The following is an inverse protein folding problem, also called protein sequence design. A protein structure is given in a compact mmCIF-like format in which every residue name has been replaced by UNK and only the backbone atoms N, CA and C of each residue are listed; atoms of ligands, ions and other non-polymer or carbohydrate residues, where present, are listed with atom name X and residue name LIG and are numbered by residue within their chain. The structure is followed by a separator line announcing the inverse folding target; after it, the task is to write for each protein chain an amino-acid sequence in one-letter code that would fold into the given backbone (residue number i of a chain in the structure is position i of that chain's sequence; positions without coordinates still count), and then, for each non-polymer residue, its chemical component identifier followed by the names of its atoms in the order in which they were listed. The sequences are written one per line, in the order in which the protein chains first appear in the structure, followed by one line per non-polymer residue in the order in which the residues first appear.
data_IF_377601001667
#
_entry.id   IF_377601001667
#
_cell.length_a   1.000
_cell.length_b   1.000
_cell.length_c   1.000
_cell.angle_alpha   90.00
_cell.angle_beta   90.00
_cell.angle_gamma   90.00
#
_symmetry.space_group_name_H-M   'P 1'
#
loop_
_entity.id
_entity.type
_entity.pdbx_description
1 polymer ?
#
# COMPACT_ATOMS: atom_id res chain seq x y z
N UNK A 1 -32.11 -35.91 28.31
CA UNK A 1 -32.27 -34.77 29.14
C UNK A 1 -33.55 -35.27 30.00
N UNK A 2 -34.13 -34.93 30.59
CA UNK A 2 -35.14 -35.43 31.99
C UNK A 2 -36.26 -34.49 31.52
N UNK A 3 -37.69 -34.62 30.88
CA UNK A 3 -38.82 -34.17 30.94
C UNK A 3 -39.08 -33.63 32.09
N UNK A 4 -38.86 -32.75 32.79
CA UNK A 4 -39.40 -31.77 33.95
C UNK A 4 -40.83 -31.21 33.86
N UNK A 5 -41.82 -32.22 34.03
CA UNK A 5 -42.89 -31.64 34.05
C UNK A 5 -43.03 -30.22 35.20
N UNK A 6 -43.25 -28.88 34.24
CA UNK A 6 -43.36 -27.48 34.98
C UNK A 6 -45.03 -27.67 35.83
N UNK A 7 -44.84 -27.39 36.98
CA UNK A 7 -46.05 -28.09 37.92
C UNK A 7 -46.78 -26.18 39.16
N UNK A 8 -45.81 -25.64 38.36
CA UNK A 8 -45.92 -24.44 39.39
C UNK A 8 -45.54 -23.14 38.68
N UNK A 9 -46.49 -22.21 38.55
CA UNK A 9 -46.04 -20.75 37.52
C UNK A 9 -44.69 -19.92 37.87
N UNK A 10 -44.32 -20.10 38.79
CA UNK A 10 -42.70 -19.72 39.34
C UNK A 10 -41.77 -20.82 38.52
N UNK A 11 -41.71 -22.21 38.03
CA UNK A 11 -41.18 -22.83 37.55
C UNK A 11 -41.43 -22.70 35.86
N UNK A 12 -42.65 -22.43 35.35
CA UNK A 12 -42.96 -21.67 34.41
C UNK A 12 -42.35 -20.16 33.84
N UNK A 13 -42.21 -19.71 34.77
CA UNK A 13 -41.66 -18.51 34.41
C UNK A 13 -40.49 -18.54 34.66
N UNK A 14 -39.33 -19.29 35.03
CA UNK A 14 -38.21 -19.84 35.10
C UNK A 14 -37.73 -20.36 34.02
N UNK A 15 -38.37 -21.46 33.27
CA UNK A 15 -38.10 -22.10 32.16
C UNK A 15 -38.34 -21.05 31.15
N UNK A 16 -39.16 -19.87 31.20
CA UNK A 16 -39.48 -18.78 29.94
C UNK A 16 -38.56 -18.01 29.87
N UNK A 17 -37.66 -17.79 30.92
CA UNK A 17 -36.67 -16.80 30.75
C UNK A 17 -35.27 -17.97 30.75
N UNK A 18 -35.02 -18.67 30.92
CA UNK A 18 -33.78 -19.91 30.77
C UNK A 18 -33.58 -20.54 29.76
N UNK A 19 -34.56 -20.73 28.81
CA UNK A 19 -34.41 -21.23 27.41
C UNK A 19 -34.78 -20.82 26.33
N UNK A 20 -33.93 -20.71 25.14
CA UNK A 20 -34.58 -20.37 24.26
C UNK A 20 -34.66 -21.88 23.05
N UNK A 21 -35.54 -22.71 23.68
CA UNK A 21 -35.17 -24.17 22.86
C UNK A 21 -36.89 -23.51 22.41
N UNK A 22 -36.89 -23.76 21.15
CA UNK A 22 -38.51 -23.41 20.67
C UNK A 22 -39.63 -24.55 20.81
N UNK A 23 -39.07 -26.08 20.97
CA UNK A 23 -39.91 -27.52 21.14
C UNK A 23 -40.26 -26.70 22.91
N UNK A 24 -39.45 -26.56 24.22
CA UNK A 24 -39.72 -26.50 25.57
C UNK A 24 -40.45 -25.17 25.61
N UNK A 25 -40.19 -23.87 24.47
CA UNK A 25 -41.70 -22.62 24.34
C UNK A 25 -42.71 -23.07 24.31
N UNK A 26 -43.10 -24.22 23.14
CA UNK A 26 -44.12 -24.14 22.65
C UNK A 26 -44.96 -25.46 23.82
N UNK A 27 -44.11 -26.42 24.55
CA UNK A 27 -44.82 -26.88 25.41
C UNK A 27 -45.63 -25.99 26.86
N UNK A 28 -44.59 -25.01 26.82
CA UNK A 28 -44.84 -24.34 27.96
C UNK A 28 -45.98 -23.29 27.76
N UNK A 29 -46.03 -22.95 26.33
CA UNK A 29 -46.83 -21.80 26.12
C UNK A 29 -48.20 -22.48 25.88
N UNK A 30 -48.19 -24.29 25.43
CA UNK A 30 -49.46 -24.59 25.67
C UNK A 30 -49.83 -24.91 27.27
N UNK A 31 -49.34 -25.28 27.81
CA UNK A 31 -49.95 -24.95 29.54
C UNK A 31 -50.17 -23.61 30.30
N UNK A 32 -49.62 -23.31 29.96
CA UNK A 32 -49.50 -21.35 30.03
C UNK A 32 -49.37 -20.67 28.87
N UNK A 33 -50.97 -20.38 28.07
CA UNK A 33 -51.18 -19.64 27.33
C UNK A 33 -50.77 -17.80 27.67
N UNK A 34 -50.61 -17.54 28.73
CA UNK A 34 -50.16 -16.11 28.87
C UNK A 34 -48.59 -15.71 28.46
N UNK A 35 -47.99 -16.55 27.96
CA UNK A 35 -46.27 -16.70 27.92
C UNK A 35 -46.30 -16.48 26.20
N UNK A 36 -47.47 -16.38 25.60
CA UNK A 36 -47.34 -16.32 24.01
C UNK A 36 -47.41 -14.95 23.47
N UNK A 37 -48.16 -14.34 23.79
CA UNK A 37 -47.82 -12.68 23.81
C UNK A 37 -46.92 -12.34 24.39
N UNK A 38 -45.99 -12.34 25.56
CA UNK A 38 -44.96 -11.83 25.78
C UNK A 38 -44.04 -12.79 24.82
N UNK A 39 -43.76 -14.01 24.45
CA UNK A 39 -42.62 -14.25 23.67
C UNK A 39 -42.90 -13.65 22.33
N UNK A 40 -43.98 -13.39 21.71
CA UNK A 40 -44.48 -13.04 20.19
C UNK A 40 -43.51 -11.42 20.54
N UNK A 41 -43.65 -10.80 21.51
CA UNK A 41 -43.03 -9.58 21.70
C UNK A 41 -41.95 -9.51 21.71
N UNK A 42 -40.86 -10.13 22.49
CA UNK A 42 -39.72 -10.68 22.31
C UNK A 42 -39.23 -11.35 20.99
N UNK A 43 -40.02 -11.99 20.47
CA UNK A 43 -38.76 -12.61 19.32
C UNK A 43 -39.45 -11.47 17.86
N UNK A 44 -40.28 -10.88 18.09
CA UNK A 44 -40.06 -9.17 17.55
C UNK A 44 -39.05 -8.54 17.20
N UNK A 45 -38.63 -8.28 18.82
CA UNK A 45 -37.62 -7.47 19.04
C UNK A 45 -36.26 -7.76 18.83
N UNK A 46 -36.28 -9.33 19.04
CA UNK A 46 -35.31 -10.14 18.54
C UNK A 46 -34.51 -10.14 17.00
N UNK A 47 -35.83 -10.12 16.35
CA UNK A 47 -36.19 -9.75 14.66
C UNK A 47 -35.58 -8.40 14.03
N UNK A 48 -35.44 -7.47 14.78
CA UNK A 48 -35.25 -6.02 14.48
C UNK A 48 -33.87 -5.54 15.22
N UNK A 49 -33.73 -6.37 16.26
CA UNK A 49 -32.31 -6.36 16.46
C UNK A 49 -31.18 -6.52 15.72
N UNK A 50 -31.49 -8.43 15.15
CA UNK A 50 -30.56 -9.17 14.12
C UNK A 50 -31.19 -8.07 12.47
N UNK A 51 -31.88 -7.38 12.24
CA UNK A 51 -32.26 -6.62 11.12
C UNK A 51 -30.83 -5.42 11.33
N UNK A 52 -30.94 -5.15 12.48
CA UNK A 52 -30.03 -3.78 12.91
C UNK A 52 -28.26 -4.21 12.87
N UNK A 53 -28.30 -5.53 13.01
CA UNK A 53 -27.32 -5.96 13.30
C UNK A 53 -26.45 -5.90 11.77
N UNK A 54 -27.19 -7.17 10.95
CA UNK A 54 -27.27 -7.11 9.51
C UNK A 54 -26.81 -6.02 8.67
N UNK A 55 -27.71 -4.62 9.33
CA UNK A 55 -27.02 -3.21 8.54
C UNK A 55 -26.23 -3.19 8.63
N UNK A 56 -25.26 -3.38 10.04
CA UNK A 56 -23.99 -2.40 10.79
C UNK A 56 -22.97 -3.27 9.87
N UNK A 57 -23.16 -4.62 9.74
CA UNK A 57 -22.31 -5.35 9.56
C UNK A 57 -21.85 -5.33 7.84
N UNK A 58 -23.10 -5.39 7.20
CA UNK A 58 -23.10 -4.00 5.73
C UNK A 58 -22.04 -3.19 5.51
N UNK A 59 -22.73 -2.44 6.30
CA UNK A 59 -22.09 -1.01 6.36
C UNK A 59 -20.13 -1.06 6.74
N UNK A 60 -20.37 -1.95 7.63
CA UNK A 60 -19.06 -2.19 8.25
C UNK A 60 -18.02 -2.52 7.38
N UNK A 61 -18.55 -3.60 6.33
CA UNK A 61 -18.03 -3.94 4.96
C UNK A 61 -17.78 -3.21 4.12
N UNK A 62 -18.58 -2.34 3.86
CA UNK A 62 -18.23 -1.42 2.86
C UNK A 62 -17.56 -0.09 3.48
N UNK A 63 -17.27 0.08 4.58
CA UNK A 63 -16.40 1.21 5.24
C UNK A 63 -14.62 0.15 4.78
N UNK A 64 -14.93 -0.71 5.31
CA UNK A 64 -13.64 -1.39 4.70
C UNK A 64 -12.92 -1.40 3.72
N UNK A 65 -13.96 -1.65 2.51
CA UNK A 65 -13.78 -1.93 1.15
C UNK A 65 -13.31 -0.36 0.80
N UNK A 66 -13.76 0.75 1.35
CA UNK A 66 -13.72 2.06 0.65
C UNK A 66 -12.63 2.27 1.56
N UNK A 67 -12.06 2.07 2.87
CA UNK A 67 -10.79 2.25 3.44
C UNK A 67 -9.30 1.57 2.78
N UNK A 68 -9.82 0.21 2.26
CA UNK A 68 -9.22 -0.13 1.58
C UNK A 68 -8.20 0.46 -0.04
N UNK A 69 -9.22 0.86 -0.69
CA UNK A 69 -9.35 1.31 -1.64
C UNK A 69 -8.86 3.15 -1.78
N UNK A 70 -9.22 3.39 -0.67
CA UNK A 70 -8.35 4.99 -0.71
C UNK A 70 -7.31 4.60 0.19
N UNK A 71 -6.78 3.86 0.41
CA UNK A 71 -5.19 3.25 0.66
C UNK A 71 -4.39 3.05 -0.35
N UNK A 72 -5.44 2.60 -1.34
CA UNK A 72 -4.38 2.13 -2.67
C UNK A 72 -4.39 3.55 -3.66
N UNK A 73 -5.09 4.39 -3.59
CA UNK A 73 -5.41 5.41 -4.00
C UNK A 73 -3.94 6.36 -3.87
N UNK A 74 -4.39 6.49 -2.19
CA UNK A 74 -2.92 7.15 -1.52
C UNK A 74 -1.83 6.35 -1.91
N UNK A 75 -1.40 5.38 -1.88
CA UNK A 75 0.16 4.52 -2.18
C UNK A 75 -0.08 4.66 -3.66
N UNK A 76 -0.94 4.65 -4.31
CA UNK A 76 -0.57 4.44 -6.10
C UNK A 76 -0.12 5.79 -6.40
N UNK A 77 -0.44 7.05 -5.64
CA UNK A 77 -0.59 8.63 -5.98
C UNK A 77 1.29 8.76 -5.85
N UNK A 78 1.58 8.37 -4.24
CA UNK A 78 3.13 8.73 -3.54
C UNK A 78 4.06 7.70 -4.58
N UNK A 79 3.63 6.66 -5.27
CA UNK A 79 4.53 5.44 -6.12
C UNK A 79 4.31 6.58 -7.84
N UNK A 80 3.51 7.48 -8.21
CA UNK A 80 3.84 7.89 -9.29
C UNK A 80 4.43 9.32 -9.05
N UNK A 81 4.34 10.26 -7.96
CA UNK A 81 5.21 11.17 -7.35
C UNK A 81 6.70 10.50 -6.96
N UNK A 82 7.00 9.50 -6.59
CA UNK A 82 8.69 9.06 -6.55
C UNK A 82 8.92 8.40 -8.23
N UNK A 83 8.06 8.11 -9.29
CA UNK A 83 8.64 7.66 -10.31
C UNK A 83 8.42 8.68 -11.20
N UNK A 84 8.10 10.21 -10.98
CA UNK A 84 8.51 11.41 -11.57
C UNK A 84 9.63 11.86 -11.54
N UNK A 85 9.90 12.28 -10.07
CA UNK A 85 11.36 12.07 -9.56
C UNK A 85 12.37 11.27 -9.97
N UNK A 86 11.95 10.05 -9.83
CA UNK A 86 13.28 9.41 -10.53
C UNK A 86 13.33 9.81 -11.99
N UNK A 87 12.18 9.90 -12.99
CA UNK A 87 12.28 10.18 -14.61
C UNK A 87 12.75 11.81 -15.05
N UNK A 88 12.62 12.35 -13.80
CA UNK A 88 14.04 13.59 -13.87
C UNK A 88 15.05 13.50 -13.21
N UNK A 89 15.41 12.63 -11.87
CA UNK A 89 16.81 12.54 -11.99
C UNK A 89 17.60 11.70 -13.31
N UNK A 90 16.65 11.11 -13.75
CA UNK A 90 17.57 10.03 -14.77
C UNK A 90 17.29 11.17 -15.74
N UNK A 91 17.16 11.86 -16.62
CA UNK A 91 17.00 12.66 -17.34
C UNK A 91 18.31 13.81 -16.88
N UNK A 92 18.60 14.23 -15.82
CA UNK A 92 19.56 14.90 -15.39
C UNK A 92 20.81 14.46 -15.01
N UNK A 93 20.78 13.08 -15.09
CA UNK A 93 22.01 11.92 -14.94
C UNK A 93 22.40 11.67 -16.67
N UNK A 94 21.38 12.17 -17.54
CA UNK A 94 21.64 11.76 -18.72
C UNK A 94 22.44 12.80 -19.89
N UNK A 95 21.92 14.04 -18.71
CA UNK A 95 22.46 15.10 -19.42
C UNK A 95 23.75 15.61 -19.51
N UNK A 96 24.38 15.07 -17.83
CA UNK A 96 25.70 15.19 -17.06
C UNK A 96 26.57 14.36 -17.69
N UNK A 97 26.09 12.88 -18.05
CA UNK A 97 26.36 11.65 -18.88
C UNK A 97 26.86 12.55 -20.76
N UNK A 98 26.49 12.84 -21.33
CA UNK A 98 26.51 13.68 -22.47
C UNK A 98 27.71 14.98 -22.41
N UNK A 99 27.18 16.08 -21.13
CA UNK A 99 28.34 16.93 -21.20
C UNK A 99 29.27 16.55 -20.36
N UNK A 100 30.11 15.35 -19.94
CA UNK A 100 31.07 14.74 -19.57
C UNK A 100 31.38 14.09 -20.82
N UNK A 101 30.78 13.65 -21.65
CA UNK A 101 31.17 12.46 -23.19
C UNK A 101 32.21 13.47 -23.73
N UNK A 102 31.16 15.32 -24.31
CA UNK A 102 31.72 16.17 -25.12
C UNK A 102 33.19 16.80 -24.38
N UNK A 103 33.23 16.58 -23.17
CA UNK A 103 34.47 17.31 -22.78
C UNK A 103 35.68 16.35 -22.29
N UNK A 104 35.41 15.14 -22.69
CA UNK A 104 36.25 13.91 -22.49
C UNK A 104 36.94 13.92 -24.17
N UNK A 105 35.55 14.49 -25.41
CA UNK A 105 36.30 14.50 -26.33
C UNK A 105 36.93 15.41 -27.21
N UNK A 106 36.74 17.25 -26.19
CA UNK A 106 36.99 17.96 -26.24
C UNK A 106 38.62 18.10 -25.56
N UNK A 107 39.08 17.05 -24.81
CA UNK A 107 39.85 17.11 -23.44
C UNK A 107 41.04 15.72 -24.86
N UNK A 108 40.75 14.96 -24.99
CA UNK A 108 41.65 13.88 -26.26
C UNK A 108 41.85 15.18 -27.53
N UNK A 109 41.22 15.79 -27.97
CA UNK A 109 41.49 16.87 -29.29
C UNK A 109 42.60 17.86 -28.47
N UNK A 110 42.70 17.78 -27.10
CA UNK A 110 43.75 19.09 -26.84
C UNK A 110 45.01 18.48 -26.66
N UNK A 111 44.85 17.37 -25.64
CA UNK A 111 46.08 16.16 -25.83
C UNK A 111 46.43 16.17 -27.12
N UNK A 112 45.95 15.46 -28.01
CA UNK A 112 46.56 15.04 -29.64
C UNK A 112 47.17 16.28 -30.49
N UNK A 113 46.36 17.73 -29.81
CA UNK A 113 47.10 18.77 -30.55
C UNK A 113 48.47 19.05 -29.67
N UNK A 114 48.38 19.26 -28.55
CA UNK A 114 49.63 19.19 -27.50
C UNK A 114 51.09 18.32 -27.83
N UNK A 115 50.55 16.65 -28.28
CA UNK A 115 51.54 15.92 -28.81
C UNK A 115 52.26 16.18 -30.26
N UNK A 116 51.18 16.97 -30.81
CA UNK A 116 52.22 17.55 -32.36
C UNK A 116 53.07 18.58 -31.57
N UNK A 117 52.71 19.33 -31.18
CA UNK A 117 53.08 20.90 -30.79
C UNK A 117 54.52 20.27 -29.97
N UNK A 118 54.94 19.57 -29.15
CA UNK A 118 55.59 18.92 -28.57
C UNK A 118 56.95 18.27 -29.93
N UNK A 119 55.93 17.26 -30.55
CA UNK A 119 57.34 16.57 -31.44
C UNK A 119 57.19 18.02 -32.43
N UNK A 120 56.82 18.74 -33.09
CA UNK A 120 57.08 19.83 -33.33
C UNK A 120 58.25 20.79 -32.77
N UNK A 121 58.45 20.80 -31.62
CA UNK A 121 59.09 21.61 -30.53
C UNK A 121 60.45 20.76 -30.48
N UNK A 122 60.55 19.56 -30.43
CA UNK A 122 61.50 18.50 -30.62
C UNK A 122 62.66 18.84 -31.71
N UNK A 123 61.93 18.86 -32.78
CA UNK A 123 62.47 18.93 -33.88
C UNK A 123 62.82 19.65 -34.22
N UNK A 124 62.55 21.29 -33.87
CA UNK A 124 63.26 22.62 -33.82
C UNK A 124 64.06 22.63 -33.23
N UNK A 125 64.33 22.15 -32.04
CA UNK A 125 65.23 22.48 -30.74
C UNK A 125 66.77 21.11 -31.75
N UNK A 126 66.19 20.08 -32.03
CA UNK A 126 67.09 19.22 -32.53
C UNK A 126 67.97 20.09 -33.57
N UNK A 127 67.48 21.39 -34.53
CA UNK A 127 67.88 22.05 -36.02
C UNK A 127 68.66 22.58 -35.04
N UNK A 128 67.91 23.89 -34.38
CA UNK A 128 69.01 24.66 -33.48
C UNK A 128 70.39 23.89 -33.02
N UNK A 129 70.40 22.68 -32.57
CA UNK A 129 71.27 22.12 -31.62
C UNK A 129 72.83 22.10 -32.84
N UNK A 130 72.32 21.45 -34.25
CA UNK A 130 72.68 21.11 -35.37
C UNK A 130 73.71 22.47 -35.84
N UNK A 131 72.48 23.49 -35.80
CA UNK A 131 73.12 24.53 -36.37
C UNK A 131 74.25 25.47 -35.58
N UNK A 132 74.11 25.37 -34.08
CA UNK A 132 74.86 25.66 -33.09
C UNK A 132 76.15 25.01 -33.50
N UNK A 133 76.37 24.12 -33.85
CA UNK A 133 77.93 22.96 -33.78
C UNK A 133 78.15 23.50 -35.05
N UNK A 134 77.42 23.60 -36.40
CA UNK A 134 78.17 24.09 -37.73
C UNK A 134 78.79 25.28 -37.51
N UNK A 135 78.08 26.72 -36.68
CA UNK A 135 79.11 27.57 -36.75
C UNK A 135 79.91 27.54 -35.77
N UNK A 136 80.40 26.82 -34.42
CA UNK A 136 81.03 27.22 -33.76
C UNK A 136 82.58 25.72 -34.27
N UNK A 137 82.27 25.51 -35.16
CA UNK A 137 83.19 24.16 -36.48
C UNK A 137 84.16 25.30 -37.41
#
# INVERSE_FOLDING_TARGET
MENKTIQTELEAWLTFLSTDDPEQIYDLIQKFPIFKEMYEDIFRLCQNTERVMDMFSKELAEMDHNTAEYMVDEMQKDLDEAREIIQEKDNELKLKEDTIQSQSDELKLKEDTIQDQSDELKKAYALIEKLQKEQHS
#
